data_IF_300679486832
#
_entry.id   IF_300679486832
#
_cell.length_a   1.000
_cell.length_b   1.000
_cell.length_c   1.000
_cell.angle_alpha   90.00
_cell.angle_beta   90.00
_cell.angle_gamma   90.00
#
_symmetry.space_group_name_H-M   'P 1'
#
loop_
_entity.id
_entity.type
_entity.pdbx_description
1 polymer ?
#
# COMPACT_ATOMS: atom_id res chain seq x y z
N UNK A 1 -18.37 6.77 9.92
CA UNK A 1 -17.01 6.10 10.52
C UNK A 1 -15.79 6.74 9.33
N UNK A 2 -14.49 6.22 10.03
CA UNK A 2 -13.27 6.78 9.66
C UNK A 2 -13.54 8.10 9.24
N UNK A 3 -14.12 9.23 10.21
CA UNK A 3 -13.98 10.64 10.34
C UNK A 3 -14.90 11.00 8.66
N UNK A 4 -15.38 10.36 8.49
CA UNK A 4 -16.47 10.82 7.56
C UNK A 4 -17.92 10.44 8.26
N UNK A 5 -18.60 12.03 7.07
CA UNK A 5 -19.95 12.21 7.56
C UNK A 5 -20.97 11.74 6.20
N UNK A 6 -22.02 12.34 6.62
CA UNK A 6 -22.77 11.89 5.14
C UNK A 6 -22.70 12.95 4.00
N UNK A 7 -22.29 14.24 4.08
CA UNK A 7 -22.11 15.11 3.11
C UNK A 7 -20.95 14.64 2.17
N UNK A 8 -19.56 13.92 3.02
CA UNK A 8 -18.88 13.47 2.46
C UNK A 8 -19.20 12.48 1.34
N UNK A 9 -19.86 11.64 2.25
CA UNK A 9 -20.37 10.51 1.15
C UNK A 9 -21.33 10.85 -0.45
N UNK A 10 -22.19 11.91 0.09
CA UNK A 10 -22.57 12.73 -1.10
C UNK A 10 -21.88 13.11 -2.45
N UNK A 11 -20.85 13.96 -1.50
CA UNK A 11 -19.53 14.52 -2.38
C UNK A 11 -18.97 13.46 -3.25
N UNK A 12 -18.89 12.22 -2.55
CA UNK A 12 -18.32 11.25 -3.15
C UNK A 12 -18.46 10.61 -3.75
N UNK A 13 -20.04 10.23 -3.91
CA UNK A 13 -20.48 9.54 -4.63
C UNK A 13 -21.42 10.31 -5.99
N UNK A 14 -21.34 11.93 -5.98
CA UNK A 14 -21.69 12.47 -6.92
C UNK A 14 -20.07 12.86 -8.24
N UNK A 15 -18.60 12.94 -7.57
CA UNK A 15 -17.64 12.78 -8.17
C UNK A 15 -17.63 11.86 -8.84
N UNK A 16 -17.89 10.21 -8.41
CA UNK A 16 -17.80 9.22 -8.94
C UNK A 16 -18.45 8.98 -10.11
N UNK A 17 -20.06 9.56 -9.76
CA UNK A 17 -20.91 9.42 -10.91
C UNK A 17 -20.75 10.17 -12.04
N UNK A 18 -20.10 11.48 -11.71
CA UNK A 18 -19.87 12.32 -12.95
C UNK A 18 -18.22 11.96 -13.64
N UNK A 19 -17.34 11.24 -13.31
CA UNK A 19 -16.69 10.80 -13.07
C UNK A 19 -17.00 9.64 -14.61
N UNK A 20 -17.75 8.65 -13.87
CA UNK A 20 -18.13 7.18 -14.74
C UNK A 20 -18.94 7.55 -15.72
N UNK A 21 -20.12 8.92 -15.72
CA UNK A 21 -20.47 9.70 -17.16
C UNK A 21 -19.33 10.06 -17.96
N UNK A 22 -18.19 10.92 -17.32
CA UNK A 22 -17.65 11.64 -18.68
C UNK A 22 -16.88 10.24 -19.42
N UNK A 23 -16.37 9.15 -18.41
CA UNK A 23 -15.58 8.06 -19.07
C UNK A 23 -16.53 7.34 -19.87
N UNK A 24 -17.77 7.26 -19.62
CA UNK A 24 -18.57 6.37 -20.54
C UNK A 24 -19.22 7.31 -21.84
N UNK A 25 -19.40 8.29 -21.53
CA UNK A 25 -19.50 9.15 -22.95
C UNK A 25 -19.02 9.55 -24.02
N UNK A 26 -17.51 9.79 -23.20
CA UNK A 26 -16.00 9.82 -24.32
C UNK A 26 -16.01 8.59 -25.15
N UNK A 27 -16.31 8.67 -26.24
CA UNK A 27 -15.80 7.38 -27.00
C UNK A 27 -14.84 7.70 -28.48
N UNK A 28 -14.14 6.49 -28.69
CA UNK A 28 -12.96 6.77 -30.07
C UNK A 28 -13.88 5.54 -30.78
N UNK A 29 -13.03 5.06 -31.58
CA UNK A 29 -12.44 3.62 -32.65
C UNK A 29 -11.58 3.41 -32.29
N UNK A 30 -10.96 2.27 -32.15
CA UNK A 30 -9.52 1.68 -32.18
C UNK A 30 -8.82 1.00 -33.34
N UNK A 31 -7.66 1.10 -33.50
CA UNK A 31 -7.17 0.30 -35.05
C UNK A 31 -8.44 -0.79 -35.43
N UNK A 32 -8.83 -1.59 -34.95
CA UNK A 32 -9.56 -2.71 -35.68
C UNK A 32 -11.04 -2.36 -36.08
N UNK A 33 -11.39 -1.11 -35.83
CA UNK A 33 -12.61 -0.31 -36.40
C UNK A 33 -13.72 -0.38 -34.95
N UNK A 34 -13.43 -0.76 -33.92
CA UNK A 34 -14.18 -0.79 -32.79
C UNK A 34 -14.68 0.40 -32.14
N UNK A 35 -15.70 0.41 -31.81
CA UNK A 35 -16.26 1.43 -31.06
C UNK A 35 -15.68 1.46 -29.67
N UNK A 36 -14.84 2.04 -28.87
CA UNK A 36 -14.67 2.24 -27.22
C UNK A 36 -15.27 3.23 -26.40
N UNK A 37 -15.42 3.06 -25.32
CA UNK A 37 -15.69 3.75 -24.53
C UNK A 37 -14.27 4.30 -23.53
N UNK A 38 -13.73 5.59 -22.70
CA UNK A 38 -12.72 5.95 -22.00
C UNK A 38 -12.87 4.53 -20.94
N UNK A 39 -14.31 4.35 -20.30
CA UNK A 39 -14.39 3.37 -19.60
C UNK A 39 -13.81 2.34 -19.38
N UNK A 40 -14.88 1.83 -20.95
CA UNK A 40 -14.15 -0.03 -21.59
C UNK A 40 -12.65 -0.31 -21.29
N UNK A 41 -11.94 1.01 -22.29
CA UNK A 41 -10.31 0.59 -21.50
C UNK A 41 -9.78 1.23 -20.07
N UNK A 42 -10.45 2.04 -19.56
CA UNK A 42 -10.06 2.15 -17.98
C UNK A 42 -9.38 1.06 -16.99
N UNK A 43 -8.14 1.65 -16.35
CA UNK A 43 -7.65 0.95 -15.11
C UNK A 43 -7.46 1.83 -14.18
N UNK A 44 -9.13 2.01 -13.90
CA UNK A 44 -9.14 2.89 -12.59
C UNK A 44 -9.49 1.75 -11.27
N UNK A 45 -9.08 1.86 -10.45
CA UNK A 45 -9.59 1.03 -9.14
C UNK A 45 -10.96 1.46 -8.71
N UNK A 46 -11.53 2.27 -9.10
CA UNK A 46 -12.94 2.51 -8.83
C UNK A 46 -14.06 1.94 -9.93
N UNK A 47 -13.13 1.71 -11.37
CA UNK A 47 -14.20 1.32 -12.56
C UNK A 47 -13.98 0.20 -13.08
N UNK A 48 -12.64 -0.35 -12.62
CA UNK A 48 -12.02 -1.71 -13.44
C UNK A 48 -11.92 -2.68 -12.56
N UNK A 49 -12.74 -3.93 -13.04
CA UNK A 49 -12.46 -5.15 -12.76
C UNK A 49 -10.69 -5.59 -13.22
N UNK A 50 -10.45 -5.37 -14.13
CA UNK A 50 -8.95 -5.61 -14.58
C UNK A 50 -7.97 -5.07 -13.75
N UNK A 51 -8.05 -3.84 -12.94
CA UNK A 51 -6.87 -3.43 -12.16
C UNK A 51 -6.73 -4.45 -11.18
N UNK A 52 -8.07 -4.38 -10.41
CA UNK A 52 -8.10 -5.75 -9.55
C UNK A 52 -7.13 -7.01 -9.73
N UNK A 53 -7.42 -7.76 -10.97
CA UNK A 53 -7.11 -8.99 -12.10
C UNK A 53 -5.19 -8.36 -11.67
N UNK A 54 -4.83 -6.66 -12.02
CA UNK A 54 -3.46 -6.52 -12.18
C UNK A 54 -2.86 -6.48 -10.74
N UNK A 55 -3.62 -5.66 -9.68
CA UNK A 55 -3.03 -6.10 -8.95
C UNK A 55 -2.40 -7.62 -8.35
N UNK A 56 -3.52 -8.15 -8.26
CA UNK A 56 -3.83 -9.84 -7.72
C UNK A 56 -1.91 -10.23 -8.55
N UNK A 57 -2.06 -10.30 -9.83
CA UNK A 57 -0.83 -10.89 -10.65
C UNK A 57 0.38 -10.08 -10.07
N UNK A 58 0.78 -9.04 -9.58
CA UNK A 58 1.39 -8.11 -9.31
C UNK A 58 1.48 -8.55 -7.83
N UNK A 59 1.25 -9.08 -6.70
CA UNK A 59 1.01 -9.36 -5.49
C UNK A 59 1.47 -10.80 -5.79
N UNK A 60 1.50 -11.72 -6.59
CA UNK A 60 1.43 -13.44 -6.61
C UNK A 60 3.21 -13.07 -7.92
N UNK A 61 3.42 -11.90 -8.47
CA UNK A 61 4.84 -12.18 -9.20
C UNK A 61 5.55 -11.80 -7.83
N UNK A 62 5.81 -10.60 -7.48
CA UNK A 62 6.87 -10.49 -6.11
C UNK A 62 6.63 -11.53 -5.06
N UNK A 63 5.81 -12.51 -4.66
CA UNK A 63 5.93 -14.12 -4.28
C UNK A 63 6.27 -14.82 -4.98
N UNK A 64 6.53 -15.20 -6.38
CA UNK A 64 6.46 -16.08 -6.73
C UNK A 64 8.65 -15.45 -7.08
N UNK A 65 9.15 -14.42 -6.70
CA UNK A 65 10.36 -13.82 -6.89
C UNK A 65 10.59 -14.46 -5.69
N UNK A 66 10.03 -13.77 -4.60
CA UNK A 66 10.77 -14.20 -3.13
C UNK A 66 11.08 -15.32 -2.68
N UNK A 67 10.25 -16.24 -3.57
CA UNK A 67 10.38 -17.98 -3.41
C UNK A 67 11.91 -18.24 -3.97
N UNK A 68 12.11 -17.68 -5.81
CA UNK A 68 12.62 -17.80 -6.23
C UNK A 68 14.66 -17.27 -5.30
N UNK A 69 14.09 -16.32 -4.66
CA UNK A 69 15.50 -15.14 -3.79
C UNK A 69 15.76 -15.93 -2.60
N UNK A 70 14.74 -16.85 -2.11
CA UNK A 70 14.61 -17.80 -0.83
C UNK A 70 14.51 -16.25 0.39
N UNK A 71 13.38 -15.39 0.04
CA UNK A 71 13.27 -14.01 0.82
C UNK A 71 12.61 -14.78 1.81
N UNK A 72 12.36 -14.01 3.00
CA UNK A 72 11.93 -14.46 4.35
C UNK A 72 10.44 -13.29 4.36
N UNK A 73 9.28 -13.68 4.40
CA UNK A 73 8.31 -12.74 4.95
C UNK A 73 8.12 -11.81 5.82
N UNK A 74 8.08 -10.45 5.87
CA UNK A 74 7.89 -9.82 7.23
C UNK A 74 6.66 -8.93 6.70
N UNK A 75 5.68 -9.51 7.51
CA UNK A 75 4.51 -8.72 7.57
C UNK A 75 4.34 -7.13 8.66
N UNK A 76 4.60 -6.18 8.66
CA UNK A 76 4.20 -4.95 9.07
C UNK A 76 3.15 -3.96 9.28
N UNK A 77 2.93 -4.00 10.31
CA UNK A 77 1.39 -2.90 11.22
C UNK A 77 2.21 -1.34 11.33
N UNK A 78 2.10 -0.70 10.94
CA UNK A 78 2.60 0.66 10.93
C UNK A 78 1.58 1.71 11.31
N UNK A 79 1.76 2.03 12.25
CA UNK A 79 0.52 3.55 12.90
C UNK A 79 1.30 4.55 13.06
N UNK A 80 0.71 5.53 13.30
CA UNK A 80 1.52 7.27 14.02
C UNK A 80 0.54 6.98 14.98
N UNK A 81 1.81 7.48 16.05
CA UNK A 81 1.46 7.79 16.88
C UNK A 81 0.41 8.60 17.80
N UNK A 82 0.02 8.46 18.88
CA UNK A 82 -1.35 8.96 19.76
C UNK A 82 -1.39 10.68 19.37
N UNK A 83 0.16 10.81 19.22
CA UNK A 83 -0.25 12.96 19.29
C UNK A 83 -0.93 13.43 17.77
N UNK A 84 -0.43 12.00 16.59
CA UNK A 84 -1.12 12.60 15.26
C UNK A 84 -2.55 12.31 15.04
N UNK A 85 -3.02 11.79 16.07
CA UNK A 85 -4.66 11.81 16.09
C UNK A 85 -5.38 13.37 16.48
N UNK A 86 -4.26 14.31 17.45
CA UNK A 86 -4.73 15.63 18.24
C UNK A 86 -4.03 16.46 17.26
N UNK A 87 -3.77 16.33 15.91
CA UNK A 87 -3.29 17.47 15.02
C UNK A 87 -4.06 17.55 14.27
N UNK A 88 -5.40 16.60 14.33
CA UNK A 88 -6.30 16.95 13.30
C UNK A 88 -6.91 17.82 13.38
N UNK A 89 -7.29 18.51 14.72
CA UNK A 89 -7.75 19.42 15.12
C UNK A 89 -6.67 20.55 15.85
N UNK A 90 -5.63 20.80 15.09
CA UNK A 90 -4.44 22.11 15.44
C UNK A 90 -3.92 21.93 16.97
N UNK A 91 -3.62 20.34 17.42
CA UNK A 91 -3.24 20.37 18.90
C UNK A 91 -2.01 19.57 18.57
N UNK A 92 -1.37 20.16 18.92
CA UNK A 92 0.40 19.75 18.62
C UNK A 92 1.34 19.53 19.95
N UNK A 93 0.55 19.88 21.14
CA UNK A 93 1.30 20.04 23.23
C UNK A 93 1.69 18.58 23.06
N UNK A 94 1.17 17.09 22.64
CA UNK A 94 2.06 16.10 22.87
C UNK A 94 2.63 15.54 21.70
N UNK A 95 3.31 16.31 20.71
CA UNK A 95 4.82 15.88 19.96
C UNK A 95 6.03 16.35 20.72
N UNK A 96 6.50 15.03 20.65
CA UNK A 96 7.68 14.99 20.98
C UNK A 96 8.88 15.56 20.25
N UNK A 97 10.22 15.43 20.48
CA UNK A 97 11.24 15.79 19.63
C UNK A 97 11.36 14.92 18.47
N UNK A 98 11.11 13.49 18.92
CA UNK A 98 11.37 12.73 17.97
C UNK A 98 10.02 12.61 16.74
N UNK A 99 9.04 12.97 16.97
CA UNK A 99 7.82 13.06 16.09
C UNK A 99 8.21 14.33 15.07
N UNK A 100 8.92 15.40 15.91
CA UNK A 100 8.86 16.69 14.96
C UNK A 100 10.04 16.37 13.89
N UNK A 101 11.26 15.88 14.26
CA UNK A 101 12.15 14.98 13.66
C UNK A 101 11.71 14.20 12.48
N UNK A 102 10.70 13.20 12.73
CA UNK A 102 10.15 12.35 11.62
C UNK A 102 9.13 13.22 10.87
N UNK A 103 8.93 14.16 10.80
CA UNK A 103 8.09 14.99 9.41
C UNK A 103 8.66 15.23 8.63
N UNK A 104 8.07 15.51 7.19
CA UNK A 104 8.53 16.01 6.33
C UNK A 104 8.30 17.79 6.37
N UNK A 105 9.27 18.09 5.52
CA UNK A 105 9.45 19.68 5.40
C UNK A 105 7.92 20.73 5.36
N UNK A 106 6.75 19.90 4.77
CA UNK A 106 5.52 20.91 4.70
C UNK A 106 4.67 20.40 6.07
N UNK A 107 5.00 19.26 7.03
CA UNK A 107 4.21 19.28 7.62
C UNK A 107 4.65 19.74 9.34
N UNK A 108 6.06 19.69 9.18
CA UNK A 108 7.03 20.76 10.28
C UNK A 108 6.27 22.23 10.34
N UNK A 109 6.31 22.76 8.70
CA UNK A 109 5.70 23.92 8.42
C UNK A 109 4.13 24.06 9.41
N UNK A 110 3.30 23.77 8.72
CA UNK A 110 1.74 23.56 9.51
C UNK A 110 1.95 23.86 10.74
N UNK A 111 2.90 22.75 11.42
CA UNK A 111 3.08 22.36 13.01
C UNK A 111 3.52 23.58 13.83
N UNK A 112 4.01 24.25 12.87
CA UNK A 112 5.01 26.09 13.57
C UNK A 112 4.01 26.86 13.30
N UNK A 113 3.31 27.03 12.50
CA UNK A 113 2.04 27.67 11.99
C UNK A 113 1.08 27.29 12.99
N UNK A 114 0.81 26.53 13.56
CA UNK A 114 -0.54 26.01 14.12
C UNK A 114 -1.49 25.06 13.49
N UNK A 115 -1.27 25.36 11.84
CA UNK A 115 -2.56 24.82 10.99
C UNK A 115 -2.61 22.91 11.26
N UNK A 116 -4.00 23.03 11.36
CA UNK A 116 -4.18 21.47 11.92
C UNK A 116 -4.13 20.24 10.61
N UNK A 117 -3.47 19.37 10.80
CA UNK A 117 -2.95 18.18 9.94
C UNK A 117 -4.13 17.39 9.46
N UNK A 118 -4.69 17.23 7.84
CA UNK A 118 -5.24 16.59 7.02
C UNK A 118 -5.17 15.10 7.32
N UNK A 119 -5.89 14.61 6.98
CA UNK A 119 -6.00 12.74 6.68
C UNK A 119 -4.35 12.82 5.30
N UNK A 120 -4.33 13.52 4.75
CA UNK A 120 -3.31 13.16 3.94
C UNK A 120 -2.41 13.82 3.89
N UNK A 121 -1.79 14.76 4.80
CA UNK A 121 -0.53 15.21 5.55
C UNK A 121 -0.22 13.77 6.60
N UNK A 122 -1.29 13.33 7.36
CA UNK A 122 -0.81 11.72 8.09
C UNK A 122 -0.65 10.98 6.94
N UNK A 123 -0.92 10.65 5.75
CA UNK A 123 -0.50 9.91 4.86
C UNK A 123 1.07 10.10 4.58
N UNK A 124 1.24 11.58 4.55
CA UNK A 124 2.28 11.94 3.77
C UNK A 124 3.52 11.61 4.77
N UNK A 125 3.37 12.22 6.00
CA UNK A 125 4.27 11.35 7.19
C UNK A 125 4.56 9.86 6.98
N UNK A 126 3.20 8.88 6.93
CA UNK A 126 3.75 7.76 6.68
C UNK A 126 4.73 6.79 5.34
N UNK A 127 4.13 7.95 4.74
CA UNK A 127 4.91 7.98 3.02
C UNK A 127 6.25 8.21 3.71
N UNK A 128 6.65 9.08 4.17
CA UNK A 128 8.42 9.48 4.35
C UNK A 128 8.83 8.81 5.13
N UNK A 129 8.11 8.64 6.31
CA UNK A 129 8.84 7.35 7.24
C UNK A 129 9.13 6.09 6.52
N UNK A 130 8.06 5.84 5.92
CA UNK A 130 8.36 4.47 5.01
C UNK A 130 9.72 4.37 3.80
N UNK A 131 9.33 5.47 3.32
CA UNK A 131 10.82 5.83 2.49
C UNK A 131 12.35 5.71 3.43
N UNK A 132 12.37 6.77 4.60
CA UNK A 132 13.33 6.54 5.16
C UNK A 132 13.90 5.06 5.48
N UNK A 133 12.70 4.61 6.20
CA UNK A 133 13.31 2.88 6.66
C UNK A 133 13.62 2.25 5.49
N UNK A 134 13.10 2.21 4.52
CA UNK A 134 13.16 1.56 2.92
C UNK A 134 15.10 2.00 2.78
N UNK A 135 14.81 3.06 2.58
CA UNK A 135 16.79 3.59 2.61
C UNK A 135 17.44 3.20 3.35
N UNK A 136 17.35 2.92 4.55
CA UNK A 136 18.45 3.08 5.61
C UNK A 136 18.22 0.96 5.61
N UNK A 137 17.39 0.52 5.23
CA UNK A 137 17.93 -0.95 4.83
C UNK A 137 18.64 -1.07 3.53
N UNK A 138 18.25 -0.34 2.50
CA UNK A 138 19.41 -0.19 0.87
C UNK A 138 20.76 -0.19 1.26
N UNK A 139 20.56 1.20 2.15
CA UNK A 139 22.14 1.32 2.42
C UNK A 139 23.08 0.72 3.41
N UNK A 140 22.71 -0.22 3.89
CA UNK A 140 23.17 -1.08 4.73
C UNK A 140 23.55 -2.31 4.18
N UNK A 141 22.66 -2.84 3.71
CA UNK A 141 22.39 -4.29 2.06
C UNK A 141 22.51 -4.13 1.21
N UNK A 142 23.56 -3.10 0.70
CA UNK A 142 23.50 -2.98 -0.65
C UNK A 142 23.25 -4.04 -1.69
N UNK A 143 22.86 -4.33 -2.57
CA UNK A 143 22.66 -5.11 -3.10
C UNK A 143 21.68 -6.59 -3.18
N UNK A 144 21.49 -6.53 -1.85
CA UNK A 144 20.38 -7.52 -1.28
C UNK A 144 19.08 -7.22 -1.69
N UNK A 145 18.24 -8.24 -2.16
CA UNK A 145 16.84 -8.33 -2.74
C UNK A 145 16.08 -8.12 -1.66
N UNK A 146 15.18 -6.65 -1.70
CA UNK A 146 14.33 -6.48 -1.02
C UNK A 146 13.49 -6.03 -2.01
N UNK A 147 12.16 -6.44 -1.67
CA UNK A 147 10.66 -6.15 -2.40
C UNK A 147 9.60 -6.43 -0.94
N UNK A 148 8.57 -5.53 -1.38
CA UNK A 148 7.25 -4.96 -0.49
C UNK A 148 6.20 -4.73 -1.80
N UNK A 149 4.92 -4.83 -0.50
CA UNK A 149 4.05 -4.57 -1.31
C UNK A 149 3.58 -3.98 0.06
N UNK A 150 2.21 -2.69 -0.19
CA UNK A 150 1.52 -2.13 0.72
C UNK A 150 0.24 -1.34 0.47
N UNK A 151 -0.47 -1.28 1.40
CA UNK A 151 -1.37 -0.71 1.51
C UNK A 151 -1.81 0.43 2.79
N UNK A 152 -2.55 1.30 2.57
CA UNK A 152 -3.70 2.41 3.85
C UNK A 152 -4.46 1.36 4.22
N UNK A 153 -4.81 1.25 5.78
CA UNK A 153 -5.94 1.32 5.83
C UNK A 153 -6.61 2.50 7.03
N UNK A 154 -7.65 2.65 6.99
CA UNK A 154 -7.99 3.87 8.10
C UNK A 154 -8.32 3.46 9.00
N UNK A 155 -7.98 4.24 10.28
CA UNK A 155 -8.42 3.76 12.05
C UNK A 155 -10.31 4.18 11.58
N UNK A 156 -10.59 3.23 12.38
CA UNK A 156 -12.35 3.31 12.64
C UNK A 156 -12.84 4.17 12.91
N UNK A 157 -12.05 5.10 14.08
CA UNK A 157 -12.42 6.07 15.03
C UNK A 157 -12.94 7.24 14.28
N UNK A 158 -11.56 7.64 13.67
CA UNK A 158 -11.07 9.10 13.01
C UNK A 158 -10.42 9.08 11.53
N UNK A 159 -10.25 8.17 11.25
CA UNK A 159 -9.91 8.17 9.87
C UNK A 159 -7.93 8.27 9.61
N UNK A 160 -7.55 8.50 11.02
CA UNK A 160 -6.12 8.36 10.64
C UNK A 160 -5.50 7.27 9.99
N UNK A 161 -4.86 7.45 9.14
CA UNK A 161 -4.14 6.42 7.96
C UNK A 161 -3.49 5.79 9.26
N UNK A 162 -2.96 4.09 9.07
CA UNK A 162 -2.13 3.14 9.33
C UNK A 162 -1.73 2.33 7.81
N UNK A 163 -0.48 1.84 7.79
CA UNK A 163 0.16 1.44 6.46
C UNK A 163 0.15 -0.37 7.04
N UNK A 164 -0.23 -1.28 5.82
CA UNK A 164 -0.24 -2.83 6.31
C UNK A 164 0.67 -2.79 5.02
N UNK A 165 2.32 -3.95 5.57
CA UNK A 165 2.88 -4.12 4.18
C UNK A 165 3.23 -5.30 4.52
N UNK A 166 3.68 -6.13 3.50
CA UNK A 166 4.29 -7.62 3.30
C UNK A 166 6.25 -6.61 2.79
N UNK A 167 6.59 -6.95 3.15
CA UNK A 167 8.36 -7.00 3.04
C UNK A 167 8.86 -8.55 2.13
N UNK A 168 9.44 -8.53 1.54
CA UNK A 168 10.54 -10.23 1.32
C UNK A 168 11.91 -9.62 1.30
N UNK A 169 12.58 -9.97 2.33
CA UNK A 169 14.33 -9.94 2.72
C UNK A 169 15.11 -10.73 3.15
N UNK A 170 15.89 -11.56 2.84
CA UNK A 170 16.62 -12.45 2.89
C UNK A 170 16.68 -12.37 4.30
N UNK A 171 16.95 -13.47 5.10
CA UNK A 171 16.66 -14.11 6.58
C UNK A 171 17.70 -13.61 7.52
N UNK A 172 18.92 -13.33 7.04
CA UNK A 172 20.17 -12.80 7.75
C UNK A 172 19.63 -11.14 7.69
N UNK A 173 19.10 -10.47 7.45
CA UNK A 173 19.17 -9.18 7.44
C UNK A 173 17.75 -8.53 8.39
N UNK A 174 16.79 -9.73 8.53
CA UNK A 174 15.78 -9.90 9.65
C UNK A 174 15.99 -8.66 11.10
N UNK A 175 16.76 -9.43 11.55
CA UNK A 175 16.92 -8.63 12.97
C UNK A 175 17.42 -7.05 12.26
N UNK A 176 18.39 -6.50 11.82
CA UNK A 176 18.10 -5.06 11.50
C UNK A 176 16.90 -4.42 10.83
N UNK A 177 16.65 -5.07 9.90
CA UNK A 177 14.74 -4.50 9.46
C UNK A 177 14.27 -4.52 10.81
N UNK A 178 14.33 -5.13 11.73
CA UNK A 178 13.29 -4.75 13.25
C UNK A 178 13.66 -3.74 13.90
N UNK A 179 15.26 -3.64 13.82
CA UNK A 179 15.94 -2.32 14.65
C UNK A 179 15.83 -0.95 14.02
N UNK A 180 15.58 -1.35 12.95
CA UNK A 180 14.84 0.52 11.91
C UNK A 180 13.67 0.48 12.04
N UNK A 181 13.18 -0.26 12.37
CA UNK A 181 11.42 -0.61 12.37
C UNK A 181 11.15 0.00 13.67
N UNK A 182 11.99 -0.46 14.69
CA UNK A 182 11.65 0.15 16.39
C UNK A 182 11.69 1.61 16.17
N UNK A 183 12.79 1.68 15.70
CA UNK A 183 13.66 3.26 15.54
C UNK A 183 12.88 4.54 14.34
N UNK A 184 12.44 4.00 13.53
CA UNK A 184 11.47 4.55 12.50
C UNK A 184 9.56 4.99 13.13
N UNK A 185 9.49 3.86 13.22
CA UNK A 185 7.80 3.62 13.85
C UNK A 185 7.73 3.42 15.57
N UNK A 186 8.15 4.04 16.09
CA UNK A 186 8.76 3.89 17.55
C UNK A 186 7.37 4.01 18.37
N UNK A 187 6.01 4.31 17.23
CA UNK A 187 4.48 4.07 18.12
C UNK A 187 4.46 2.86 19.32
N UNK A 188 3.87 2.97 20.34
CA UNK A 188 3.98 2.23 21.03
C UNK A 188 3.27 0.77 20.89
N UNK A 189 4.22 0.06 20.47
CA UNK A 189 3.71 -1.33 20.11
C UNK A 189 3.08 -2.30 21.67
N UNK A 190 2.03 -3.48 21.31
CA UNK A 190 1.58 -4.07 22.66
C UNK A 190 0.89 -3.27 23.08
N UNK A 191 0.33 -2.55 23.16
CA UNK A 191 -0.62 -1.54 23.96
C UNK A 191 -1.62 -2.61 24.81
N UNK A 192 -1.80 -3.95 23.90
CA UNK A 192 -2.58 -4.78 24.21
C UNK A 192 -1.95 -6.65 23.88
N UNK A 193 -1.89 -6.78 25.08
CA UNK A 193 -1.27 -7.95 25.39
C UNK A 193 -1.53 -9.16 24.26
N UNK A 194 -2.96 -9.32 24.18
CA UNK A 194 -3.45 -10.88 23.40
C UNK A 194 -3.51 -11.15 22.13
N UNK A 195 -2.26 -9.91 21.87
CA UNK A 195 -2.45 -10.59 20.05
C UNK A 195 -1.37 -11.81 19.47
N UNK A 196 -0.65 -11.53 20.37
CA UNK A 196 0.85 -12.65 19.34
C UNK A 196 0.66 -14.12 20.19
N UNK A 197 0.90 -15.02 19.55
CA UNK A 197 1.22 -16.19 19.77
C UNK A 197 2.33 -16.58 20.46
N UNK A 198 2.36 -17.52 21.22
CA UNK A 198 4.18 -17.44 22.28
C UNK A 198 4.87 -18.06 21.71
N UNK A 199 4.90 -18.39 20.11
CA UNK A 199 5.64 -18.92 19.06
C UNK A 199 6.07 -17.31 18.69
N UNK A 200 5.34 -16.19 18.49
CA UNK A 200 5.76 -15.03 17.71
C UNK A 200 6.79 -14.78 18.93
N UNK A 201 6.32 -14.45 20.23
CA UNK A 201 7.17 -13.99 21.12
C UNK A 201 8.29 -14.49 21.77
N UNK A 202 8.43 -15.82 21.15
CA UNK A 202 9.62 -16.19 21.66
C UNK A 202 10.89 -15.84 20.17
N UNK A 203 10.06 -15.91 19.11
CA UNK A 203 10.99 -15.07 17.84
C UNK A 203 11.08 -14.11 17.95
N UNK A 204 11.08 -12.81 19.18
CA UNK A 204 11.24 -11.85 19.13
C UNK A 204 10.09 -10.99 18.29
N UNK A 205 9.03 -10.96 18.22
CA UNK A 205 7.97 -10.27 17.05
C UNK A 205 7.55 -9.88 17.96
N UNK A 206 6.70 -8.30 17.50
CA UNK A 206 5.63 -7.53 17.90
C UNK A 206 4.58 -7.10 17.03
N UNK A 207 3.54 -6.67 17.53
CA UNK A 207 2.07 -6.62 17.18
C UNK A 207 2.42 -5.91 15.61
N UNK A 208 3.28 -4.90 15.32
CA UNK A 208 3.54 -4.36 14.26
C UNK A 208 4.77 -4.87 13.15
N UNK A 209 5.41 -5.85 13.48
CA UNK A 209 6.44 -6.43 12.66
C UNK A 209 6.64 -8.21 13.05
N UNK A 210 5.92 -8.59 12.36
CA UNK A 210 5.59 -10.59 12.60
C UNK A 210 6.25 -11.09 11.25
N UNK A 211 6.89 -12.48 11.51
CA UNK A 211 7.66 -13.17 10.49
C UNK A 211 6.90 -14.52 10.40
N UNK A 212 6.56 -14.95 11.62
CA UNK A 212 5.82 -16.02 11.63
C UNK A 212 4.18 -16.07 10.98
N UNK A 213 4.42 -15.99 9.21
CA UNK A 213 3.29 -15.86 8.54
C UNK A 213 2.66 -16.79 8.11
N UNK A 214 1.25 -18.12 8.28
CA UNK A 214 1.17 -18.31 7.06
C UNK A 214 0.40 -17.72 5.62
N UNK A 215 0.60 -18.16 4.63
CA UNK A 215 0.30 -17.56 3.41
C UNK A 215 0.55 -15.99 3.59
N UNK A 216 1.98 -15.59 3.54
CA UNK A 216 1.73 -14.20 3.66
C UNK A 216 1.18 -13.51 2.33
N UNK A 217 0.91 -13.82 1.51
CA UNK A 217 0.24 -13.24 0.02
C UNK A 217 -1.11 -12.65 0.02
N UNK A 218 -2.01 -14.07 0.49
CA UNK A 218 -3.29 -13.99 1.70
C UNK A 218 -3.58 -13.00 2.44
N UNK A 219 -2.60 -12.49 3.70
CA UNK A 219 -2.83 -12.03 4.16
C UNK A 219 -2.77 -10.48 3.81
N UNK A 220 -1.64 -10.42 2.81
CA UNK A 220 -1.79 -8.96 2.55
C UNK A 220 -2.61 -8.42 1.66
N UNK A 221 -3.50 -9.54 0.40
CA UNK A 221 -4.49 -9.31 -0.08
C UNK A 221 -5.48 -9.23 0.34
N UNK A 222 -5.68 -9.86 1.63
CA UNK A 222 -7.27 -9.33 2.81
C UNK A 222 -6.70 -7.81 2.88
N UNK A 223 -6.22 -7.20 3.08
CA UNK A 223 -6.13 -5.88 3.00
C UNK A 223 -6.46 -4.49 1.92
N UNK A 224 -5.61 -5.37 0.91
CA UNK A 224 -5.70 -4.74 -0.13
C UNK A 224 -7.30 -4.94 -1.06
N UNK A 225 -8.06 -5.94 -0.61
CA UNK A 225 -9.39 -6.38 -1.33
C UNK A 225 -10.48 -5.82 -0.66
N UNK A 226 -10.34 -5.86 0.66
CA UNK A 226 -11.11 -4.40 1.37
C UNK A 226 -11.00 -2.67 0.56
N UNK A 227 -10.17 -2.12 0.15
CA UNK A 227 -10.12 -1.00 -0.73
C UNK A 227 -10.86 -1.34 -2.10
N UNK A 228 -11.31 -2.06 -2.74
CA UNK A 228 -11.89 -2.02 -4.06
C UNK A 228 -13.35 -2.05 -3.55
N UNK A 229 -14.36 -1.66 -4.95
CA UNK A 229 -15.45 -1.97 -4.89
C UNK A 229 -15.69 -3.29 -5.10
N UNK A 230 -16.86 -3.52 -4.76
CA UNK A 230 -17.24 -5.33 -5.22
C UNK A 230 -18.49 -5.13 -6.40
N UNK A 231 -17.70 -4.97 -7.40
CA UNK A 231 -18.32 -4.96 -8.56
C UNK A 231 -19.13 -6.20 -8.98
N UNK A 232 -19.44 -7.02 -8.12
CA UNK A 232 -20.42 -8.41 -8.28
C UNK A 232 -21.74 -8.11 -7.34
N UNK A 233 -22.01 -7.20 -6.34
CA UNK A 233 -22.68 -7.65 -5.23
C UNK A 233 -23.67 -5.89 -5.12
N UNK A 234 -22.79 -5.11 -5.42
CA UNK A 234 -23.41 -3.56 -5.76
C UNK A 234 -22.03 -2.47 -6.26
N UNK A 235 -22.89 -1.42 -7.08
CA UNK A 235 -22.43 -0.20 -7.47
C UNK A 235 -22.17 0.55 -6.51
N UNK A 236 -22.56 0.44 -5.22
CA UNK A 236 -22.61 1.59 -4.10
C UNK A 236 -20.72 1.49 -3.39
N UNK A 237 -20.61 2.74 -3.13
CA UNK A 237 -19.30 3.02 -2.59
C UNK A 237 -19.60 2.57 -1.26
N UNK A 238 -18.51 1.94 -0.45
CA UNK A 238 -18.32 1.74 0.81
C UNK A 238 -17.48 2.65 1.53
N UNK A 239 -17.57 3.09 2.86
CA UNK A 239 -16.69 4.14 3.33
C UNK A 239 -15.36 3.87 3.40
N UNK A 240 -15.06 2.95 3.27
CA UNK A 240 -12.99 2.43 2.86
C UNK A 240 -13.08 3.16 1.61
N UNK A 241 -13.79 2.88 0.80
CA UNK A 241 -13.14 3.40 -0.90
C UNK A 241 -13.40 5.04 -0.44
N UNK A 242 -14.61 5.24 0.19
CA UNK A 242 -15.11 6.90 0.26
C UNK A 242 -13.74 7.77 0.77
N UNK A 243 -13.33 7.16 2.17
CA UNK A 243 -12.25 8.03 2.81
C UNK A 243 -10.85 7.88 1.90
N UNK A 244 -10.92 6.55 0.88
CA UNK A 244 -9.63 6.87 -0.23
C UNK A 244 -9.88 8.11 -1.10
N UNK A 245 -10.79 7.95 -1.57
CA UNK A 245 -11.77 8.71 -2.94
C UNK A 245 -11.48 10.22 -2.12
N UNK A 246 -11.68 10.22 -1.14
CA UNK A 246 -12.04 11.70 -0.57
C UNK A 246 -10.69 12.26 -0.43
N UNK A 247 -9.75 11.93 0.29
CA UNK A 247 -8.46 12.19 0.70
C UNK A 247 -7.49 12.21 -0.36
N UNK A 248 -7.81 11.48 -1.42
CA UNK A 248 -7.05 11.00 -2.64
C UNK A 248 -5.62 10.14 -2.10
N UNK A 249 -5.62 9.45 -1.38
CA UNK A 249 -4.97 8.30 -1.06
C UNK A 249 -4.86 7.24 -1.94
N UNK A 250 -3.58 6.86 -2.16
CA UNK A 250 -3.45 5.55 -3.03
C UNK A 250 -3.50 4.60 -2.31
N UNK A 251 -4.32 3.45 -3.09
CA UNK A 251 -4.54 2.12 -2.50
C UNK A 251 -3.70 0.88 -2.35
N UNK A 252 -2.53 1.08 -3.05
CA UNK A 252 -2.17 -0.21 -3.49
C UNK A 252 -0.76 0.59 -3.94
N UNK A 253 0.52 0.09 -3.27
CA UNK A 253 2.08 0.64 -3.55
C UNK A 253 2.77 -0.71 -3.40
N UNK A 254 3.51 -1.00 -4.74
CA UNK A 254 4.82 -2.29 -4.46
C UNK A 254 5.93 -1.87 -5.41
N UNK A 255 7.10 -2.86 -4.69
CA UNK A 255 8.19 -2.58 -5.51
C UNK A 255 8.49 -2.62 -6.95
N UNK A 256 8.93 -2.10 -7.92
CA UNK A 256 8.98 -2.66 -8.99
C UNK A 256 8.94 -3.90 -9.33
N UNK A 257 8.32 -4.59 -10.50
CA UNK A 257 8.98 -5.92 -10.74
C UNK A 257 9.87 -5.27 -11.68
N UNK A 258 10.90 -6.53 -12.60
CA UNK A 258 11.62 -6.54 -13.08
C UNK A 258 10.97 -6.08 -14.90
N UNK A 259 9.81 -6.61 -15.13
CA UNK A 259 9.15 -6.43 -16.21
C UNK A 259 8.35 -5.25 -15.36
N UNK A 260 8.01 -3.99 -16.21
CA UNK A 260 7.16 -2.89 -16.01
C UNK A 260 5.97 -3.41 -16.31
N UNK A 261 4.93 -3.30 -15.79
CA UNK A 261 3.48 -3.31 -16.20
C UNK A 261 2.95 -3.10 -17.46
N UNK A 262 3.62 -2.02 -17.88
CA UNK A 262 3.21 -1.35 -19.56
C UNK A 262 3.40 -2.10 -20.45
N UNK A 263 4.78 -2.47 -20.31
CA UNK A 263 5.05 -3.81 -21.41
C UNK A 263 4.65 -4.84 -21.00
N UNK A 264 4.16 -5.46 -20.01
CA UNK A 264 3.36 -6.86 -19.47
C UNK A 264 2.03 -6.35 -21.10
N UNK A 265 1.38 -5.06 -20.37
CA UNK A 265 -0.46 -4.92 -21.13
C UNK A 265 0.21 -4.46 -22.61
N UNK A 266 1.26 -4.59 -23.13
CA UNK A 266 1.50 -4.38 -24.66
C UNK A 266 1.62 -5.70 -25.16
N UNK A 267 1.90 -6.97 -24.18
CA UNK A 267 2.65 -8.21 -24.69
C UNK A 267 1.45 -9.56 -24.34
N UNK A 268 0.86 -8.85 -23.57
CA UNK A 268 0.09 -9.95 -22.57
C UNK A 268 -1.28 -10.54 -23.43
N UNK A 269 -1.59 -9.96 -24.96
CA UNK A 269 -2.32 -11.13 -25.81
C UNK A 269 -1.44 -12.38 -25.94
N UNK A 270 -0.67 -12.51 -26.20
CA UNK A 270 0.62 -13.66 -26.51
C UNK A 270 0.07 -14.69 -25.70
N UNK A 271 -0.06 -15.74 -25.50
CA UNK A 271 -0.87 -16.59 -25.01
C UNK A 271 0.45 -17.41 -24.07
N UNK A 272 1.52 -17.69 -24.43
CA UNK A 272 2.85 -17.86 -23.64
C UNK A 272 3.24 -16.76 -22.87
N UNK A 273 2.78 -15.63 -22.86
CA UNK A 273 3.03 -14.41 -22.12
C UNK A 273 2.21 -13.72 -21.50
N UNK A 274 0.88 -14.21 -20.93
CA UNK A 274 -0.06 -13.99 -20.67
C UNK A 274 -0.12 -13.94 -18.79
N UNK A 275 1.09 -14.68 -18.46
CA UNK A 275 1.72 -14.61 -16.95
C UNK A 275 2.76 -13.78 -16.56
N UNK A 276 2.08 -12.73 -15.98
CA UNK A 276 3.52 -11.60 -15.60
C UNK A 276 4.24 -11.98 -14.39
N UNK A 277 3.95 -13.23 -13.63
CA UNK A 277 4.91 -14.09 -12.93
C UNK A 277 5.94 -14.77 -13.90
N UNK A 278 5.50 -15.61 -14.33
CA UNK A 278 6.19 -16.70 -15.66
C UNK A 278 7.41 -15.69 -16.61
N UNK A 279 6.85 -14.27 -16.82
CA UNK A 279 7.22 -13.15 -17.90
C UNK A 279 8.82 -12.84 -16.76
N UNK A 280 8.25 -12.31 -16.09
CA UNK A 280 9.52 -11.63 -14.71
C UNK A 280 9.97 -13.31 -14.62
N UNK A 281 9.87 -13.86 -13.90
CA UNK A 281 11.01 -14.77 -13.72
C UNK A 281 11.96 -15.76 -14.72
N UNK A 282 11.36 -15.74 -15.87
CA UNK A 282 12.45 -15.39 -17.37
C UNK A 282 13.11 -14.52 -17.66
N UNK A 283 12.76 -13.22 -17.40
CA UNK A 283 13.49 -12.52 -17.74
C UNK A 283 14.67 -12.15 -16.81
N UNK A 284 14.48 -12.41 -15.27
CA UNK A 284 14.98 -12.66 -14.51
C UNK A 284 16.27 -13.94 -14.46
N UNK A 285 16.08 -14.67 -15.47
CA UNK A 285 16.60 -16.19 -16.03
C UNK A 285 17.84 -15.57 -17.21
N UNK A 286 17.38 -14.69 -18.14
CA UNK A 286 18.42 -14.56 -18.67
C UNK A 286 19.80 -13.45 -18.38
N UNK A 287 19.36 -12.97 -17.44
CA UNK A 287 20.80 -12.26 -16.47
C UNK A 287 21.54 -13.11 -15.31
N UNK A 288 21.36 -14.36 -15.33
CA UNK A 288 21.96 -15.29 -14.38
C UNK A 288 22.40 -16.46 -15.70
N UNK A 289 22.50 -16.25 -17.28
CA UNK A 289 23.07 -17.11 -17.75
C UNK A 289 24.48 -16.36 -18.71
N UNK A 290 24.38 -15.68 -18.38
CA UNK A 290 25.47 -14.54 -19.07
C UNK A 290 26.37 -13.98 -17.76
N UNK A 291 26.59 -14.91 -17.16
CA UNK A 291 27.85 -14.94 -16.21
C UNK A 291 28.68 -15.95 -16.22
#
# INVERSE_FOLDING_TARGET
MFGLNEADFAAVKLKIDRQRKFLQDYKFTNSFGEEKSLLSVSKSANFSSTYYAEVANRTNTIHMLSVKHELAPVFLTITLNGCFRKALVGNFATFTTKDIRSLPIEQKQKLNEGVPFSIRDLANVLNYNFHKFTMRFRRIYKGEVFQYIRTFEPHKKDGVPHIHALIYAPRHTIPYLLKIYKDVFYAPQNLRNERLTASQITNGEINGFQTSINNATGYVMKYITKTFINFNETDDINEVQAWFIKHKIRRFLSSQNPIPLWVYRKINFIKSLRDLGNLNILKDFDNTLIE
#
